data_IF_685913812803
#
_entry.id   IF_685913812803
#
_cell.length_a   1.000
_cell.length_b   1.000
_cell.length_c   1.000
_cell.angle_alpha   90.00
_cell.angle_beta   90.00
_cell.angle_gamma   90.00
#
_symmetry.space_group_name_H-M   'P 1'
#
loop_
_entity.id
_entity.type
_entity.pdbx_description
1 polymer ?
#
# COMPACT_ATOMS: atom_id res chain seq x y z
N UNK A 1 9.23 -12.45 7.47
CA UNK A 1 8.00 -13.33 6.62
C UNK A 1 8.30 -13.61 5.19
N UNK A 2 8.07 -14.62 5.02
CA UNK A 2 8.29 -14.87 3.28
C UNK A 2 6.14 -14.62 2.93
N UNK A 3 6.57 -14.43 1.81
CA UNK A 3 4.75 -13.86 1.20
C UNK A 3 4.60 -14.87 0.57
N UNK A 4 3.16 -15.73 0.91
CA UNK A 4 3.08 -16.98 -0.05
C UNK A 4 1.64 -16.59 -1.06
N UNK A 5 2.04 -16.80 -2.36
CA UNK A 5 0.99 -16.51 -3.33
C UNK A 5 0.02 -17.63 -3.43
N UNK A 6 -1.44 -17.32 -3.75
CA UNK A 6 -2.29 -18.47 -4.75
C UNK A 6 -1.48 -18.62 -5.96
N UNK A 7 -1.79 -20.50 -6.72
CA UNK A 7 -1.17 -20.31 -7.65
C UNK A 7 -2.14 -21.55 -7.65
N UNK A 8 -2.95 -21.74 -9.06
CA UNK A 8 -3.10 -20.43 -9.88
C UNK A 8 -3.94 -19.30 -9.75
N UNK A 9 -3.73 -17.94 -9.99
CA UNK A 9 -4.65 -17.13 -9.85
C UNK A 9 -4.95 -16.91 -11.29
N UNK A 10 -6.60 -16.89 -11.92
CA UNK A 10 -7.22 -16.66 -12.76
C UNK A 10 -7.65 -15.54 -12.92
N UNK A 11 -7.69 -14.29 -13.29
CA UNK A 11 -8.15 -13.03 -13.44
C UNK A 11 -9.23 -12.57 -14.82
N UNK A 12 -8.47 -13.82 -16.03
CA UNK A 12 -9.85 -14.11 -17.06
C UNK A 12 -10.72 -15.09 -17.19
N UNK A 13 -11.89 -15.23 -17.15
CA UNK A 13 -12.76 -14.83 -16.34
C UNK A 13 -12.79 -14.18 -14.41
N UNK A 14 -12.74 -13.22 -14.34
CA UNK A 14 -12.55 -13.05 -12.67
C UNK A 14 -13.25 -14.09 -11.66
N UNK A 15 -12.39 -14.67 -11.03
CA UNK A 15 -12.87 -16.13 -9.82
C UNK A 15 -12.87 -15.24 -8.49
N UNK A 16 -13.37 -15.11 -7.52
CA UNK A 16 -13.13 -15.51 -6.01
C UNK A 16 -11.54 -15.95 -5.89
N UNK A 17 -10.64 -15.38 -5.23
CA UNK A 17 -9.25 -16.46 -5.36
C UNK A 17 -9.01 -16.18 -3.64
N UNK A 18 -9.90 -16.80 -2.49
CA UNK A 18 -9.43 -17.12 -1.56
C UNK A 18 -8.12 -17.18 -1.15
N UNK A 19 -7.23 -16.13 -0.03
CA UNK A 19 -5.74 -16.22 -0.22
C UNK A 19 -5.00 -15.86 -0.58
N UNK A 20 -5.30 -15.10 -1.79
CA UNK A 20 -4.71 -14.50 -3.01
C UNK A 20 -3.14 -14.37 -3.01
N UNK A 21 -2.84 -14.16 -1.67
CA UNK A 21 -1.94 -14.03 -0.68
C UNK A 21 -1.91 -13.74 1.00
N UNK A 22 -0.87 -14.35 1.45
CA UNK A 22 -0.47 -14.79 2.98
C UNK A 22 0.62 -14.41 3.53
N UNK A 23 0.82 -13.79 4.44
CA UNK A 23 1.93 -13.13 5.00
C UNK A 23 1.54 -13.37 6.73
N UNK A 24 2.57 -13.59 7.32
CA UNK A 24 2.99 -13.85 8.70
C UNK A 24 1.34 -13.36 9.51
N UNK A 25 0.50 -14.52 9.21
CA UNK A 25 -0.47 -14.94 9.35
C UNK A 25 -1.71 -14.00 9.52
N UNK A 26 -1.51 -13.29 8.74
CA UNK A 26 -2.39 -12.16 7.70
C UNK A 26 -3.01 -12.82 6.22
N UNK A 27 -3.97 -12.58 5.62
CA UNK A 27 -4.56 -13.48 4.23
C UNK A 27 -5.08 -12.68 4.15
N UNK A 28 -5.09 -12.14 2.92
CA UNK A 28 -5.70 -11.32 1.75
C UNK A 28 -6.92 -12.43 0.55
N UNK A 29 -8.02 -12.35 0.60
CA UNK A 29 -8.92 -12.83 -0.44
C UNK A 29 -9.60 -12.22 -0.77
N UNK A 30 -9.27 -11.86 -2.44
CA UNK A 30 -9.80 -11.57 -3.70
C UNK A 30 -10.88 -11.62 -3.77
N UNK A 31 -11.96 -10.99 -3.98
CA UNK A 31 -13.63 -10.99 -4.08
C UNK A 31 -13.75 -11.55 -5.45
N UNK A 32 -13.09 -10.24 -6.14
CA UNK A 32 -13.05 -9.78 -7.62
C UNK A 32 -12.01 -9.25 -7.75
N UNK A 33 -12.31 -9.02 -9.52
CA UNK A 33 -11.22 -8.10 -10.29
C UNK A 33 -11.31 -7.83 -11.65
N UNK A 34 -10.57 -7.06 -12.19
CA UNK A 34 -11.77 -6.49 -13.45
C UNK A 34 -10.11 -5.74 -14.20
N UNK A 35 -10.30 -6.29 -15.76
CA UNK A 35 -8.80 -6.02 -16.58
C UNK A 35 -9.41 -4.58 -16.81
N UNK A 36 -8.51 -3.20 -16.07
CA UNK A 36 -8.76 -1.74 -16.91
C UNK A 36 -8.03 -1.57 -17.85
N UNK A 37 -7.18 -2.12 -18.14
CA UNK A 37 -6.69 -1.83 -19.15
C UNK A 37 -5.28 -3.14 -19.53
N UNK A 38 -5.43 -3.38 -20.78
CA UNK A 38 -4.75 -4.41 -21.82
C UNK A 38 -4.28 -4.04 -22.78
N UNK A 39 -2.69 -4.33 -23.29
CA UNK A 39 -2.38 -4.00 -24.34
C UNK A 39 -1.14 -5.79 -24.72
N UNK A 40 -0.35 -5.65 -25.77
CA UNK A 40 0.49 -7.00 -26.00
C UNK A 40 1.44 -6.79 -25.22
N UNK A 41 1.66 -5.84 -24.25
CA UNK A 41 3.11 -5.26 -23.53
C UNK A 41 2.39 -4.76 -21.85
N UNK A 42 1.21 -4.94 -21.77
CA UNK A 42 0.92 -3.98 -20.67
C UNK A 42 -0.12 -4.37 -20.10
N UNK A 43 -0.38 -4.99 -18.89
CA UNK A 43 -2.00 -5.38 -18.09
C UNK A 43 -1.94 -4.56 -17.09
N UNK A 44 -2.87 -4.63 -16.06
CA UNK A 44 -3.74 -3.95 -15.61
C UNK A 44 -4.88 -4.10 -14.80
N UNK A 45 -4.76 -4.62 -14.08
CA UNK A 45 -5.96 -5.58 -13.37
C UNK A 45 -6.28 -4.66 -11.74
N UNK A 46 -7.47 -4.30 -11.36
CA UNK A 46 -7.85 -3.61 -9.99
C UNK A 46 -8.86 -5.09 -9.77
N UNK A 47 -8.80 -4.83 -7.97
CA UNK A 47 -10.00 -6.26 -7.52
C UNK A 47 -10.22 -5.40 -6.19
N UNK A 48 -10.96 -5.93 -5.56
CA UNK A 48 -11.62 -5.99 -4.40
C UNK A 48 -11.31 -6.93 -3.63
N UNK A 49 -11.28 -6.98 -2.18
CA UNK A 49 -11.22 -8.07 -1.10
C UNK A 49 -10.87 -7.92 0.46
N UNK A 50 -10.65 -8.55 1.24
CA UNK A 50 -10.95 -8.77 2.44
C UNK A 50 -9.45 -9.20 3.47
N UNK A 51 -8.90 -8.48 3.69
CA UNK A 51 -7.64 -8.64 4.77
C UNK A 51 -8.26 -9.46 5.78
N UNK A 52 -8.06 -10.67 6.28
CA UNK A 52 -8.76 -11.13 7.45
C UNK A 52 -6.42 -11.58 8.43
N UNK A 53 -6.71 -11.01 9.58
CA UNK A 53 -5.60 -11.90 10.43
C UNK A 53 -5.43 -12.39 11.57
N UNK A 54 -4.66 -12.74 12.42
CA UNK A 54 -4.70 -13.39 13.70
C UNK A 54 -5.77 -13.10 14.63
N UNK A 55 -6.13 -13.77 15.60
CA UNK A 55 -6.92 -13.15 16.96
C UNK A 55 -6.73 -11.32 16.86
N UNK A 56 -7.75 -10.84 17.10
CA UNK A 56 -8.01 -9.63 17.59
C UNK A 56 -7.80 -8.34 16.74
N UNK A 57 -7.64 -8.94 15.62
CA UNK A 57 -7.36 -8.02 14.01
C UNK A 57 -9.01 -8.47 13.37
N UNK A 58 -9.56 -7.31 13.22
CA UNK A 58 -10.97 -7.46 12.54
C UNK A 58 -10.92 -7.31 10.75
N UNK A 59 -11.47 -8.13 10.28
CA UNK A 59 -11.93 -8.17 8.55
C UNK A 59 -11.79 -7.07 7.89
N UNK A 60 -10.71 -6.46 7.33
CA UNK A 60 -10.61 -4.94 6.69
C UNK A 60 -10.50 -5.01 5.35
N UNK A 61 -11.41 -4.59 4.43
CA UNK A 61 -11.66 -4.43 3.11
C UNK A 61 -10.56 -3.11 2.80
N UNK A 62 -10.15 -4.06 1.20
CA UNK A 62 -8.36 -3.73 0.90
C UNK A 62 -8.64 -3.46 -1.02
N UNK A 63 -8.29 -2.53 -1.43
CA UNK A 63 -8.27 -2.53 -3.43
C UNK A 63 -7.14 -3.02 -2.89
N UNK A 64 -6.63 -3.98 -4.44
CA UNK A 64 -5.98 -4.29 -4.77
C UNK A 64 -5.55 -3.89 -6.09
N UNK A 65 -4.44 -3.87 -6.62
CA UNK A 65 -3.88 -3.56 -7.99
C UNK A 65 -2.90 -4.70 -8.40
N UNK A 66 -3.20 -5.21 -9.43
CA UNK A 66 -1.80 -5.59 -10.21
C UNK A 66 -1.48 -5.04 -11.32
N UNK A 67 -0.01 -4.89 -11.85
CA UNK A 67 0.26 -4.10 -13.12
C UNK A 67 1.70 -5.29 -13.33
N UNK A 68 1.55 -5.14 -14.77
CA UNK A 68 2.97 -5.82 -15.24
C UNK A 68 2.69 -5.04 -16.85
N UNK A 69 4.37 -4.97 -17.05
CA UNK A 69 4.92 -4.35 -18.21
C UNK A 69 5.47 -5.29 -18.24
N UNK A 70 5.83 -5.03 -19.85
CA UNK A 70 6.68 -5.29 -20.84
C UNK A 70 7.04 -7.09 -20.78
N UNK A 71 5.33 -7.15 -20.86
CA UNK A 71 5.14 -8.94 -21.03
C UNK A 71 5.61 -9.75 -22.66
N UNK A 72 5.43 -8.77 -23.38
CA UNK A 72 5.72 -9.20 -24.80
C UNK A 72 5.61 -10.73 -25.02
N UNK A 73 4.81 -11.06 -24.70
CA UNK A 73 4.55 -12.84 -24.96
C UNK A 73 6.11 -13.99 -24.63
N UNK A 74 7.31 -12.80 -24.46
CA UNK A 74 8.36 -13.43 -24.35
C UNK A 74 8.98 -13.81 -22.94
N UNK A 75 9.88 -14.28 -22.41
CA UNK A 75 11.10 -14.69 -21.60
C UNK A 75 11.76 -13.21 -21.55
N UNK A 76 11.09 -12.32 -20.76
CA UNK A 76 12.44 -11.54 -20.08
C UNK A 76 13.02 -11.65 -18.92
N UNK A 77 14.47 -10.98 -19.37
CA UNK A 77 15.60 -11.41 -17.85
C UNK A 77 15.47 -10.29 -16.71
N UNK A 78 14.83 -8.90 -17.65
CA UNK A 78 14.65 -8.00 -16.80
C UNK A 78 13.49 -8.03 -15.81
N UNK A 79 13.33 -8.02 -14.11
CA UNK A 79 11.97 -8.17 -13.52
C UNK A 79 12.47 -6.21 -12.84
N UNK A 80 10.78 -5.56 -13.17
CA UNK A 80 10.93 -4.39 -11.95
C UNK A 80 9.88 -4.44 -11.22
N UNK A 81 10.15 -4.08 -9.82
CA UNK A 81 8.42 -4.03 -9.40
C UNK A 81 8.51 -2.40 -9.08
N UNK A 82 7.00 -2.05 -8.67
CA UNK A 82 6.73 -0.80 -8.66
C UNK A 82 5.45 -0.89 -7.48
N UNK A 83 5.58 -0.28 -6.52
CA UNK A 83 4.55 0.08 -5.44
C UNK A 83 4.01 1.39 -4.97
N UNK A 84 2.93 1.80 -5.31
CA UNK A 84 2.67 3.17 -4.55
C UNK A 84 2.29 3.03 -3.37
N UNK A 85 2.92 3.56 -2.05
CA UNK A 85 2.81 3.47 -0.51
C UNK A 85 1.54 4.70 -0.78
N UNK A 86 0.29 4.14 -0.81
CA UNK A 86 -0.25 5.28 -0.17
C UNK A 86 -0.01 5.52 1.35
N UNK A 87 0.92 6.00 2.03
CA UNK A 87 1.07 6.18 3.43
C UNK A 87 -0.46 7.48 3.35
N UNK A 88 -1.43 7.66 4.15
CA UNK A 88 -2.25 8.55 4.50
C UNK A 88 -0.95 9.47 5.00
N UNK A 89 -0.76 10.64 4.56
CA UNK A 89 0.62 11.42 4.96
C UNK A 89 -0.12 11.40 6.65
N UNK A 90 0.79 11.35 7.64
CA UNK A 90 0.02 10.96 9.32
C UNK A 90 0.12 12.81 8.87
N UNK A 91 -1.11 13.18 9.89
CA UNK A 91 -1.22 14.84 9.78
C UNK A 91 0.28 15.25 11.15
N UNK A 92 1.14 15.30 10.53
CA UNK A 92 1.77 16.39 11.78
C UNK A 92 0.64 16.86 12.83
N UNK A 93 -0.25 16.75 13.60
CA UNK A 93 -1.46 17.03 13.85
C UNK A 93 -1.07 18.46 14.84
N UNK A 94 -0.31 19.70 14.23
CA UNK A 94 0.17 20.57 14.86
C UNK A 94 1.25 20.62 15.39
N UNK A 95 2.01 19.37 15.94
CA UNK A 95 3.31 19.06 16.89
C UNK A 95 4.20 20.27 16.54
N UNK A 96 4.50 19.39 14.82
CA UNK A 96 5.68 20.27 14.46
C UNK A 96 5.82 21.78 14.84
N UNK A 97 4.31 22.24 14.12
CA UNK A 97 3.87 23.70 14.12
C UNK A 97 4.12 24.45 16.01
N UNK A 98 3.95 23.48 17.30
CA UNK A 98 3.71 23.80 18.60
C UNK A 98 5.17 23.82 18.91
N UNK A 99 6.02 22.64 18.73
CA UNK A 99 7.62 23.07 18.90
C UNK A 99 8.21 24.01 18.32
N UNK A 100 7.70 24.79 17.16
CA UNK A 100 8.85 25.90 16.19
C UNK A 100 7.86 26.83 17.22
N UNK A 101 6.43 26.96 17.75
CA UNK A 101 5.99 28.17 18.02
C UNK A 101 6.74 28.30 19.48
N UNK A 102 6.70 27.05 20.09
CA UNK A 102 7.50 27.29 21.60
C UNK A 102 9.16 27.17 21.42
N UNK A 103 10.00 26.84 20.90
CA UNK A 103 11.25 27.79 20.63
C UNK A 103 11.31 29.06 20.25
N UNK A 104 10.49 29.21 19.53
CA UNK A 104 10.32 31.04 18.93
C UNK A 104 10.01 31.98 20.58
N UNK A 105 8.98 31.24 21.11
CA UNK A 105 8.82 32.13 22.11
C UNK A 105 9.74 31.69 23.29
N UNK A 106 10.59 31.06 23.34
CA UNK A 106 11.48 30.15 24.23
C UNK A 106 12.53 31.71 23.73
N UNK A 107 12.92 31.57 22.34
CA UNK A 107 14.40 32.50 21.74
C UNK A 107 13.88 34.06 22.19
N UNK A 108 12.60 34.35 21.97
CA UNK A 108 11.78 35.89 22.10
C UNK A 108 11.92 35.90 23.19
N UNK A 109 11.65 35.41 24.75
CA UNK A 109 11.79 35.54 26.15
C UNK A 109 13.14 35.82 26.37
N UNK A 110 14.17 35.23 25.97
CA UNK A 110 15.72 34.80 26.36
C UNK A 110 16.54 36.41 25.52
N UNK A 111 16.36 36.97 24.47
CA UNK A 111 16.53 37.99 23.73
C UNK A 111 16.08 38.89 24.80
N UNK A 112 14.96 39.18 24.92
CA UNK A 112 14.77 40.25 25.90
C UNK A 112 15.29 40.29 27.67
N UNK A 113 15.33 38.94 28.34
CA UNK A 113 16.08 39.56 29.38
C UNK A 113 17.70 39.55 29.26
N UNK A 114 18.24 39.17 28.14
CA UNK A 114 19.67 39.57 27.71
C UNK A 114 19.88 40.84 27.32
N UNK A 115 18.91 41.66 27.09
CA UNK A 115 18.86 42.90 26.79
C UNK A 115 18.37 44.25 27.93
N UNK A 116 17.90 43.46 28.68
CA UNK A 116 17.61 44.50 30.30
C UNK A 116 19.10 44.13 31.30
#
# INVERSE_FOLDING_TARGET
TQVTMAQPWIFNPSTPTPGLWSVAGFTFNLMSSTVVSQSATFLSIEGHGIVTGPPGFDATPMDWAFTTQNAGGQTHMVFSFSANGSSPGVPDGGATVMLLGAALGALGMARRFLKS
#
